data_IF_640841066785
#
_entry.id   IF_640841066785
#
_cell.length_a   1.000
_cell.length_b   1.000
_cell.length_c   1.000
_cell.angle_alpha   90.00
_cell.angle_beta   90.00
_cell.angle_gamma   90.00
#
_symmetry.space_group_name_H-M   'P 1'
#
loop_
_entity.id
_entity.type
_entity.pdbx_description
1 polymer ?
#
# COMPACT_ATOMS: atom_id res chain seq x y z
N UNK A 1 19.12 5.99 9.28
CA UNK A 1 17.90 6.63 7.98
C UNK A 1 16.78 5.17 8.21
N UNK A 2 15.55 5.90 8.07
CA UNK A 2 14.77 5.29 8.59
C UNK A 2 13.74 5.47 7.65
N UNK A 3 12.64 4.28 7.29
CA UNK A 3 11.24 4.61 5.92
C UNK A 3 10.31 4.61 6.53
N UNK A 4 9.52 4.82 6.04
CA UNK A 4 7.77 5.04 6.31
C UNK A 4 7.60 4.17 5.73
N UNK A 5 6.56 3.02 6.20
CA UNK A 5 6.21 2.14 5.65
C UNK A 5 4.37 2.75 6.00
N UNK A 6 3.41 1.99 4.42
CA UNK A 6 1.96 2.18 5.16
C UNK A 6 1.32 0.71 4.70
N UNK A 7 1.01 0.51 6.04
CA UNK A 7 -0.04 -0.92 6.20
C UNK A 7 -1.76 -0.61 5.94
N UNK A 8 -1.97 -0.96 4.38
CA UNK A 8 -3.17 -1.34 4.50
C UNK A 8 -3.98 -2.32 3.54
N UNK A 9 -4.81 -2.58 4.20
CA UNK A 9 -5.54 -3.68 2.33
C UNK A 9 -5.18 -2.87 1.52
N UNK A 10 -5.75 -4.03 0.30
CA UNK A 10 -5.80 -3.69 -1.46
C UNK A 10 -7.37 -2.49 -1.39
N UNK A 11 -7.43 -1.49 -2.37
CA UNK A 11 -8.74 -0.97 -2.51
C UNK A 11 -8.47 -0.21 -1.07
N UNK A 12 -7.58 0.49 -0.22
CA UNK A 12 -7.86 1.71 0.93
C UNK A 12 -7.27 2.93 0.32
N UNK A 13 -7.27 3.79 -0.33
CA UNK A 13 -6.76 4.46 -1.04
C UNK A 13 -5.06 5.02 -0.54
N UNK A 14 -4.38 3.46 -0.59
CA UNK A 14 -2.92 3.78 -0.18
C UNK A 14 -2.03 4.36 -1.71
N UNK A 15 -2.51 3.91 -2.44
CA UNK A 15 -1.71 4.58 -3.42
C UNK A 15 -1.96 6.19 -3.72
N UNK A 16 -3.13 6.45 -3.84
CA UNK A 16 -3.09 8.39 -3.85
C UNK A 16 -2.26 8.64 -2.80
N UNK A 17 -2.59 7.85 -1.65
CA UNK A 17 -1.98 8.68 -0.06
C UNK A 17 -0.47 8.32 -0.43
N UNK A 18 0.17 7.17 -0.88
CA UNK A 18 1.97 7.29 -0.63
C UNK A 18 2.04 7.84 -1.79
N UNK A 19 1.90 8.30 -2.93
CA UNK A 19 2.36 9.16 -3.87
C UNK A 19 2.14 10.56 -3.21
N UNK A 20 0.74 11.23 -2.48
CA UNK A 20 0.68 12.05 -1.48
C UNK A 20 1.72 12.89 -0.61
N UNK A 21 2.24 11.70 0.32
CA UNK A 21 3.47 11.56 0.98
C UNK A 21 4.35 11.86 0.45
N UNK A 22 4.90 11.23 -0.82
CA UNK A 22 6.11 11.53 -1.49
C UNK A 22 6.69 12.23 -2.31
N UNK A 23 5.44 13.25 -2.13
CA UNK A 23 5.82 14.83 -3.08
C UNK A 23 6.59 15.71 -1.85
N UNK A 24 6.28 15.24 -0.95
CA UNK A 24 6.69 16.57 0.46
C UNK A 24 8.36 16.33 -0.02
N UNK A 25 9.30 17.87 0.20
CA UNK A 25 10.04 17.92 -0.35
C UNK A 25 11.43 17.17 0.61
N UNK A 26 11.19 16.79 1.93
CA UNK A 26 12.14 16.23 2.94
C UNK A 26 11.70 14.17 2.41
N UNK A 27 10.37 13.93 1.75
CA UNK A 27 10.24 12.51 1.29
C UNK A 27 10.34 12.13 -0.51
N UNK A 28 10.49 10.81 -0.34
CA UNK A 28 9.83 10.19 -1.97
C UNK A 28 9.18 9.22 -1.48
N UNK A 29 8.32 9.40 -2.76
CA UNK A 29 7.19 8.34 -2.65
C UNK A 29 7.75 7.37 -3.66
N UNK A 30 7.91 5.78 -3.27
CA UNK A 30 8.22 4.69 -4.01
C UNK A 30 7.17 4.07 -4.63
N UNK A 31 7.07 3.38 -5.68
CA UNK A 31 6.02 2.19 -6.45
C UNK A 31 6.31 0.45 -5.48
N UNK A 32 5.19 -0.12 -5.67
CA UNK A 32 5.40 -1.29 -4.69
C UNK A 32 6.07 -2.02 -5.15
N UNK A 33 6.89 -1.88 -4.22
CA UNK A 33 8.82 -2.00 -4.52
C UNK A 33 8.55 -4.21 -3.87
N UNK A 34 7.44 -4.62 -3.18
CA UNK A 34 7.02 -6.08 -2.85
C UNK A 34 8.05 -6.78 -2.09
N UNK A 35 9.28 -5.57 -1.78
CA UNK A 35 10.64 -6.65 -1.06
C UNK A 35 10.02 -7.19 -0.02
N UNK A 36 9.79 -7.59 0.76
CA UNK A 36 8.91 -7.65 2.14
C UNK A 36 8.35 -9.15 2.05
N UNK A 37 8.13 -9.49 0.51
CA UNK A 37 7.53 -10.91 0.19
C UNK A 37 9.24 -12.26 -0.13
N UNK A 38 9.99 -11.84 0.02
CA UNK A 38 10.99 -12.74 0.37
C UNK A 38 11.90 -12.32 1.72
N UNK A 39 12.60 -13.39 1.75
CA UNK A 39 14.09 -12.82 3.03
C UNK A 39 14.86 -12.17 2.19
N UNK A 40 15.16 -12.81 1.17
CA UNK A 40 16.39 -13.00 0.06
C UNK A 40 16.07 -12.51 -1.36
N UNK A 41 17.02 -12.02 -2.38
CA UNK A 41 16.14 -11.63 -3.53
C UNK A 41 15.93 -12.75 -4.46
N UNK A 42 16.69 -14.12 -4.26
CA UNK A 42 15.99 -15.23 -4.92
C UNK A 42 14.76 -15.92 -4.53
N UNK A 43 14.71 -15.90 -2.80
CA UNK A 43 12.93 -15.85 -2.58
C UNK A 43 11.87 -15.10 -3.36
N UNK A 44 12.41 -13.50 -3.61
CA UNK A 44 11.59 -12.83 -3.99
C UNK A 44 11.43 -13.31 -5.29
N UNK A 45 12.55 -13.18 -6.16
CA UNK A 45 12.41 -14.08 -7.46
C UNK A 45 11.43 -15.22 -7.54
N UNK A 46 11.40 -15.91 -7.19
CA UNK A 46 10.58 -17.45 -6.86
C UNK A 46 9.42 -16.88 -6.32
N UNK A 47 8.81 -16.13 -5.45
CA UNK A 47 7.43 -15.46 -4.70
C UNK A 47 6.85 -14.48 -6.27
N UNK A 48 7.14 -13.78 -7.15
CA UNK A 48 7.03 -12.96 -8.32
C UNK A 48 6.32 -13.83 -9.33
N UNK A 49 7.33 -15.32 -9.10
CA UNK A 49 7.75 -16.56 -10.78
C UNK A 49 6.42 -17.50 -10.68
N UNK A 50 5.98 -17.85 -9.22
CA UNK A 50 5.08 -19.20 -8.68
C UNK A 50 3.75 -18.55 -8.97
N UNK A 51 3.38 -17.22 -9.67
CA UNK A 51 1.47 -16.97 -10.33
C UNK A 51 2.10 -16.86 -11.87
N UNK A 52 1.46 -17.83 -12.81
CA UNK A 52 1.83 -17.90 -13.90
C UNK A 52 1.36 -17.56 -15.06
N UNK A 53 0.42 -16.27 -14.53
CA UNK A 53 -0.31 -15.20 -15.42
C UNK A 53 -0.42 -13.62 -14.98
N UNK A 54 0.46 -13.18 -13.84
CA UNK A 54 0.67 -12.32 -13.01
C UNK A 54 2.29 -11.80 -12.81
N UNK A 55 2.62 -12.41 -13.59
CA UNK A 55 4.72 -12.45 -12.80
C UNK A 55 5.03 -11.37 -13.34
N UNK A 56 4.73 -10.74 -14.88
CA UNK A 56 5.23 -9.50 -14.54
C UNK A 56 4.87 -8.25 -13.92
N UNK A 57 3.98 -8.19 -13.75
CA UNK A 57 3.19 -7.06 -12.36
C UNK A 57 4.28 -6.68 -11.56
N UNK A 58 4.47 -7.80 -10.54
CA UNK A 58 4.94 -7.43 -9.49
C UNK A 58 6.25 -7.32 -9.33
N UNK A 59 6.96 -7.75 -10.32
CA UNK A 59 8.98 -7.11 -10.46
C UNK A 59 8.44 -5.27 -10.90
N UNK A 60 7.44 -4.90 -11.44
CA UNK A 60 7.65 -3.52 -12.29
C UNK A 60 7.96 -2.66 -11.33
N UNK A 61 7.47 -2.47 -10.11
CA UNK A 61 7.82 -1.22 -9.13
C UNK A 61 8.96 -1.08 -8.44
N UNK A 62 9.64 -2.58 -8.35
CA UNK A 62 10.46 -2.57 -8.03
C UNK A 62 12.01 -2.32 -8.88
N UNK A 63 11.52 -2.93 -10.21
CA UNK A 63 12.54 -2.49 -11.88
C UNK A 63 12.21 -1.09 -11.54
N UNK A 64 10.77 -0.27 -11.57
CA UNK A 64 10.94 0.84 -12.43
C UNK A 64 11.61 1.96 -11.15
N UNK A 65 11.59 1.60 -9.89
CA UNK A 65 12.45 1.93 -8.73
C UNK A 65 13.62 1.98 -9.04
N UNK A 66 14.51 0.58 -9.62
CA UNK A 66 15.97 1.11 -9.53
C UNK A 66 15.75 1.63 -10.90
N UNK A 67 14.96 1.52 -11.88
CA UNK A 67 15.78 2.23 -13.34
C UNK A 67 15.51 3.68 -13.09
N UNK A 68 14.70 4.25 -12.19
CA UNK A 68 14.67 5.12 -11.71
C UNK A 68 16.20 6.45 -10.53
N UNK A 69 16.07 5.44 -10.08
CA UNK A 69 17.20 5.84 -9.05
C UNK A 69 18.37 5.47 -9.13
N UNK A 70 18.98 4.57 -9.64
CA UNK A 70 20.13 3.90 -10.35
C UNK A 70 20.60 4.57 -11.43
N UNK A 71 19.67 4.55 -12.84
CA UNK A 71 19.86 4.87 -14.34
C UNK A 71 19.13 6.17 -14.43
N UNK A 72 18.45 6.96 -13.78
CA UNK A 72 17.95 8.63 -13.83
C UNK A 72 16.81 8.14 -14.89
N UNK A 73 16.36 7.24 -15.15
CA UNK A 73 15.14 7.05 -16.45
C UNK A 73 14.48 5.78 -16.10
N UNK A 74 13.18 5.81 -16.33
CA UNK A 74 12.48 4.70 -16.57
C UNK A 74 12.18 3.88 -17.91
N UNK A 75 13.20 4.45 -18.91
CA UNK A 75 13.07 3.74 -20.27
C UNK A 75 12.86 1.82 -20.18
N UNK A 76 12.94 1.26 -21.12
CA UNK A 76 12.79 -0.13 -21.77
C UNK A 76 13.95 -0.78 -21.28
N UNK A 77 15.02 0.19 -21.60
CA UNK A 77 16.37 0.29 -21.62
C UNK A 77 17.06 -0.44 -19.93
N UNK A 78 16.53 0.67 -19.63
CA UNK A 78 16.83 0.95 -18.02
C UNK A 78 16.41 0.05 -17.22
N UNK A 79 14.98 -0.26 -17.82
CA UNK A 79 14.62 -1.34 -17.04
C UNK A 79 15.02 -2.91 -16.97
N UNK A 80 15.74 -3.09 -18.06
CA UNK A 80 16.03 -4.22 -18.44
C UNK A 80 17.26 -4.31 -17.60
N UNK A 81 18.58 -3.36 -17.48
CA UNK A 81 19.46 -3.26 -16.73
C UNK A 81 19.37 -3.23 -15.21
N UNK A 82 18.04 -2.71 -14.67
CA UNK A 82 17.38 -2.98 -13.87
C UNK A 82 17.18 -4.09 -13.05
N UNK A 83 16.67 -4.83 -14.09
CA UNK A 83 16.12 -6.46 -14.00
C UNK A 83 17.54 -7.32 -13.65
N UNK A 84 18.90 -7.38 -14.47
CA UNK A 84 19.99 -7.47 -14.54
C UNK A 84 20.81 -6.96 -13.24
N UNK A 85 20.13 -6.06 -12.67
CA UNK A 85 21.02 -5.58 -11.47
C UNK A 85 20.07 -6.09 -10.40
N UNK A 86 19.10 -6.81 -10.07
CA UNK A 86 18.32 -7.30 -9.17
C UNK A 86 18.76 -8.71 -9.43
N UNK A 87 18.99 -9.31 -10.48
CA UNK A 87 19.84 -10.66 -10.39
C UNK A 87 20.89 -10.69 -10.15
N UNK A 88 21.95 -10.28 -10.52
CA UNK A 88 23.14 -9.90 -9.85
C UNK A 88 22.99 -9.52 -8.22
N UNK A 89 22.23 -9.51 -7.51
CA UNK A 89 21.94 -9.15 -6.10
C UNK A 89 21.17 -10.37 -5.38
N UNK A 90 21.00 -11.09 -6.34
CA UNK A 90 19.98 -12.55 -5.70
C UNK A 90 20.42 -13.01 -4.65
N UNK A 91 21.90 -13.23 -3.95
CA UNK A 91 21.63 -13.65 -2.90
C UNK A 91 21.97 -12.49 -1.39
N UNK A 92 21.22 -11.12 -1.69
CA UNK A 92 21.26 -10.54 -1.12
C UNK A 92 19.84 -10.40 -0.31
N UNK A 93 19.85 -9.86 1.24
CA UNK A 93 18.47 -9.48 1.36
C UNK A 93 17.54 -9.00 1.15
N UNK A 94 16.36 -8.93 0.83
CA UNK A 94 15.90 -7.64 0.40
C UNK A 94 15.79 -6.28 1.87
N UNK A 95 15.92 -6.42 2.38
CA UNK A 95 16.55 -5.12 3.74
C UNK A 95 17.98 -4.54 3.04
N UNK A 96 18.48 -5.40 2.42
CA UNK A 96 20.17 -4.84 2.13
C UNK A 96 19.52 -4.16 0.57
N UNK A 97 18.81 -4.78 -0.30
CA UNK A 97 18.27 -3.96 -1.27
C UNK A 97 17.19 -2.78 -1.03
N UNK A 98 16.70 -3.04 0.21
CA UNK A 98 15.62 -1.81 0.32
C UNK A 98 16.60 -0.70 0.94
N UNK A 99 17.73 -0.73 1.62
CA UNK A 99 18.94 -0.19 1.87
C UNK A 99 19.36 0.75 0.93
N UNK A 100 19.62 -0.06 0.36
CA UNK A 100 20.72 0.64 -1.08
C UNK A 100 19.34 1.86 -1.79
N UNK A 101 18.10 0.84 -2.12
CA UNK A 101 17.08 1.87 -2.64
C UNK A 101 17.21 3.39 -1.49
N UNK A 102 17.03 2.94 -0.05
CA UNK A 102 17.27 4.34 0.87
C UNK A 102 18.35 4.88 0.54
N UNK A 103 19.46 4.43 0.17
CA UNK A 103 20.63 5.60 0.06
C UNK A 103 20.64 6.01 -0.85
N UNK A 104 19.90 5.68 -2.63
CA UNK A 104 20.22 6.49 -3.43
C UNK A 104 18.33 7.84 -3.30
N UNK A 105 17.69 7.46 -2.52
CA UNK A 105 16.69 8.81 -2.63
C UNK A 105 17.38 9.67 -1.59
N UNK A 106 18.08 9.29 -1.13
CA UNK A 106 18.96 10.27 0.38
C UNK A 106 19.22 11.57 -0.12
N UNK A 107 18.63 12.51 0.54
CA UNK A 107 18.41 12.83 2.08
C UNK A 107 17.02 12.43 2.18
N UNK A 108 16.45 12.41 1.58
CA UNK A 108 14.75 12.32 2.05
C UNK A 108 14.46 10.92 2.03
N UNK A 109 13.12 10.62 2.66
CA UNK A 109 12.81 9.75 3.99
C UNK A 109 11.93 8.56 2.77
N UNK A 110 12.36 7.73 2.25
CA UNK A 110 11.51 6.91 1.06
C UNK A 110 9.66 6.76 1.96
N UNK A 111 9.12 6.73 1.02
CA UNK A 111 7.61 6.20 1.32
C UNK A 111 7.25 5.01 1.15
N UNK A 112 7.54 3.85 1.27
CA UNK A 112 7.37 2.48 0.67
C UNK A 112 5.84 1.73 0.79
N UNK A 113 4.72 1.42 -0.10
CA UNK A 113 3.43 0.96 0.58
C UNK A 113 4.10 -0.16 -0.98
N UNK A 114 3.43 -1.78 -0.07
CA UNK A 114 3.17 -2.76 -0.62
C UNK A 114 1.91 -3.28 -0.39
N UNK A 115 1.16 -3.75 -1.41
CA UNK A 115 -0.03 -4.39 -0.86
C UNK A 115 0.06 -5.91 0.08
N UNK A 116 1.44 -6.41 -0.03
CA UNK A 116 2.25 -7.26 0.06
C UNK A 116 2.58 -7.89 1.12
N UNK A 117 2.53 -6.81 1.54
CA UNK A 117 3.45 -6.54 3.15
C UNK A 117 2.26 -6.95 4.37
N UNK A 118 1.18 -6.95 3.93
CA UNK A 118 0.33 -7.41 4.88
C UNK A 118 -0.13 -8.73 4.78
N UNK A 119 0.01 -9.40 3.74
CA UNK A 119 -0.74 -10.60 3.25
C UNK A 119 -0.61 -11.74 4.44
N UNK A 120 0.55 -11.77 5.02
CA UNK A 120 0.99 -12.85 5.71
C UNK A 120 1.75 -12.32 7.24
N UNK A 121 1.92 -13.04 8.20
CA UNK A 121 2.52 -12.43 9.57
C UNK A 121 3.93 -12.27 8.94
N UNK A 122 4.71 -12.85 8.25
CA UNK A 122 5.97 -13.43 8.12
C UNK A 122 6.27 -11.93 6.62
N UNK A 123 5.76 -12.00 5.99
CA UNK A 123 5.89 -10.55 5.13
C UNK A 123 5.83 -9.46 6.39
N UNK A 124 4.38 -9.09 7.34
CA UNK A 124 4.78 -8.01 7.87
C UNK A 124 5.77 -7.79 8.62
N UNK A 125 6.22 -8.95 9.24
CA UNK A 125 7.33 -9.36 10.34
C UNK A 125 8.86 -8.81 9.66
N UNK A 126 8.73 -9.15 8.28
CA UNK A 126 9.94 -8.64 7.72
C UNK A 126 9.67 -7.27 7.74
N UNK A 127 9.05 -6.65 7.61
CA UNK A 127 8.62 -5.37 7.32
C UNK A 127 8.78 -4.50 8.28
N UNK A 128 8.31 -5.25 9.64
CA UNK A 128 8.31 -4.60 11.23
C UNK A 128 10.00 -4.68 11.68
N UNK A 129 10.79 -5.56 10.94
CA UNK A 129 12.42 -6.07 11.59
C UNK A 129 12.83 -5.17 10.79
N UNK A 130 13.02 -4.66 9.70
CA UNK A 130 13.42 -3.87 8.53
C UNK A 130 14.86 -3.06 9.25
N UNK A 131 14.53 -2.18 9.87
CA UNK A 131 14.98 -0.89 10.37
C UNK A 131 14.54 -0.91 11.82
N UNK A 132 15.55 -0.43 12.90
CA UNK A 132 15.01 -0.08 14.14
C UNK A 132 14.34 1.25 14.09
N UNK A 133 13.99 2.65 13.29
CA UNK A 133 13.95 3.59 13.19
C UNK A 133 12.68 3.93 12.52
N UNK A 134 12.07 2.58 12.25
CA UNK A 134 10.99 3.02 10.75
C UNK A 134 9.91 2.99 11.61
N UNK A 135 9.12 4.32 11.11
CA UNK A 135 7.63 4.77 11.35
C UNK A 135 6.66 3.58 10.45
N UNK A 136 5.21 3.95 10.56
CA UNK A 136 4.41 3.50 10.29
C UNK A 136 2.85 3.82 10.12
N UNK A 137 2.41 3.69 9.41
CA UNK A 137 1.10 4.60 8.87
C UNK A 137 -0.01 3.32 8.23
N UNK A 138 -0.83 2.99 9.60
CA UNK A 138 -1.92 2.12 9.14
C UNK A 138 -3.02 2.60 8.75
N UNK A 139 -2.86 2.96 6.95
CA UNK A 139 -3.95 3.60 6.58
C UNK A 139 -5.38 2.43 6.31
N UNK A 140 -6.51 3.20 6.81
CA UNK A 140 -7.92 2.44 7.17
C UNK A 140 -8.83 3.35 6.06
N UNK A 141 -9.78 2.77 5.30
CA UNK A 141 -10.81 2.30 4.84
C UNK A 141 -12.30 1.66 5.44
N UNK A 142 -13.19 2.78 5.21
CA UNK A 142 -14.72 2.21 5.94
C UNK A 142 -15.00 0.85 5.41
N UNK A 143 -15.62 -0.33 6.04
CA UNK A 143 -15.61 -1.42 5.80
C UNK A 143 -16.25 -1.48 4.59
N UNK A 144 -17.89 -0.94 4.32
CA UNK A 144 -18.81 -0.68 3.33
C UNK A 144 -18.47 -0.17 2.24
N UNK A 145 -17.38 0.67 2.32
CA UNK A 145 -16.67 1.50 1.24
C UNK A 145 -15.96 0.58 0.46
N UNK A 146 -15.02 0.06 1.28
CA UNK A 146 -14.10 -1.12 0.86
C UNK A 146 -14.80 -2.36 0.33
N UNK A 147 -15.37 -3.28 0.95
CA UNK A 147 -16.07 -3.94 0.15
C UNK A 147 -17.20 -3.72 -0.85
N UNK A 148 -17.80 -2.88 -1.46
CA UNK A 148 -18.47 -2.32 -2.47
C UNK A 148 -16.92 -2.21 -3.30
N UNK A 149 -15.98 -1.60 -3.12
CA UNK A 149 -14.95 -1.81 -4.05
C UNK A 149 -14.04 -3.28 -4.53
N UNK A 150 -13.89 -3.96 -3.33
CA UNK A 150 -13.33 -5.34 -3.83
C UNK A 150 -14.42 -6.34 -4.84
N UNK A 151 -15.91 -6.00 -4.07
CA UNK A 151 -17.18 -6.48 -5.20
C UNK A 151 -16.84 -5.78 -6.41
N UNK A 152 -16.59 -4.91 -7.03
CA UNK A 152 -16.69 -4.14 -8.04
C UNK A 152 -15.21 -4.45 -9.00
N UNK A 153 -14.12 -4.72 -8.21
CA UNK A 153 -12.94 -5.51 -8.49
C UNK A 153 -13.07 -7.12 -9.20
N UNK A 154 -13.41 -7.90 -8.05
CA UNK A 154 -13.89 -9.29 -8.38
C UNK A 154 -14.53 -9.80 -9.77
N UNK A 155 -15.86 -8.57 -9.73
CA UNK A 155 -16.66 -8.99 -10.84
C UNK A 155 -15.93 -8.50 -12.45
N UNK A 156 -15.26 -7.40 -12.23
CA UNK A 156 -14.72 -6.61 -13.32
C UNK A 156 -13.66 -7.45 -14.15
N UNK A 157 -12.54 -7.93 -13.08
CA UNK A 157 -11.26 -8.50 -13.56
C UNK A 157 -11.13 -9.62 -12.83
N UNK A 158 -12.66 -10.82 -12.57
CA UNK A 158 -12.06 -11.98 -12.01
C UNK A 158 -10.73 -12.16 -11.17
N UNK A 159 -10.37 -11.13 -10.22
CA UNK A 159 -9.79 -10.61 -9.31
C UNK A 159 -9.65 -11.39 -8.11
N UNK A 160 -9.13 -12.83 -8.20
CA UNK A 160 -9.09 -13.57 -6.78
C UNK A 160 -7.85 -13.03 -6.19
N UNK A 161 -7.88 -12.56 -5.02
CA UNK A 161 -8.21 -12.06 -4.17
C UNK A 161 -7.58 -13.38 -2.64
N UNK A 162 -7.26 -14.98 -3.41
CA UNK A 162 -7.29 -16.34 -3.29
C UNK A 162 -8.17 -16.50 -2.15
N UNK A 163 -8.50 -17.46 -1.86
CA UNK A 163 -9.57 -17.89 -0.92
C UNK A 163 -10.32 -17.11 0.41
N UNK A 164 -9.36 -15.98 0.38
CA UNK A 164 -9.57 -15.31 1.70
C UNK A 164 -10.50 -14.02 2.17
N UNK A 165 -11.22 -14.58 0.70
CA UNK A 165 -12.55 -13.81 0.79
C UNK A 165 -13.85 -14.22 0.64
N UNK A 166 -14.23 -15.51 0.76
CA UNK A 166 -15.33 -16.54 1.04
C UNK A 166 -15.20 -16.67 2.52
N UNK A 167 -16.58 -16.59 2.94
CA UNK A 167 -16.72 -17.34 3.79
C UNK A 167 -17.66 -18.92 3.80
N UNK A 168 -16.57 -19.85 4.20
CA UNK A 168 -16.85 -20.98 4.18
C UNK A 168 -17.71 -21.99 5.30
N UNK A 169 -18.48 -21.17 5.95
CA UNK A 169 -19.41 -21.41 6.87
C UNK A 169 -20.46 -21.70 6.28
N UNK A 170 -21.27 -21.44 4.75
CA UNK A 170 -22.00 -21.40 3.87
C UNK A 170 -21.39 -22.93 2.59
N UNK A 171 -22.30 -23.10 2.42
CA UNK A 171 -22.51 -24.06 1.33
C UNK A 171 -23.74 -23.57 -0.05
N UNK A 172 -22.80 -23.31 -1.13
CA UNK A 172 -21.66 -23.13 -1.55
C UNK A 172 -20.48 -22.18 -0.77
N UNK A 173 -19.36 -21.97 -0.56
CA UNK A 173 -19.12 -20.59 -0.27
C UNK A 173 -19.43 -19.34 -0.50
N UNK A 174 -19.69 -18.25 0.15
CA UNK A 174 -20.26 -17.40 -0.44
C UNK A 174 -19.24 -16.27 -0.15
N UNK A 175 -19.08 -15.07 -1.11
CA UNK A 175 -18.12 -13.93 -1.53
C UNK A 175 -18.74 -13.05 -0.17
N UNK A 176 -17.59 -12.74 0.69
CA UNK A 176 -17.77 -11.47 1.94
C UNK A 176 -16.32 -11.02 1.87
N UNK A 177 -16.34 -9.59 1.18
CA UNK A 177 -15.29 -8.73 1.60
C UNK A 177 -14.98 -8.54 2.97
N UNK A 178 -16.01 -8.57 3.93
CA UNK A 178 -15.73 -8.35 5.33
C UNK A 178 -14.52 -8.88 5.97
N UNK A 179 -14.75 -10.07 5.49
CA UNK A 179 -13.34 -11.15 6.48
C UNK A 179 -12.30 -10.39 6.23
N UNK A 180 -12.08 -10.04 4.51
CA UNK A 180 -10.61 -9.70 4.06
C UNK A 180 -10.20 -8.70 5.01
N UNK A 181 -11.47 -7.49 5.29
CA UNK A 181 -10.77 -6.37 5.51
C UNK A 181 -10.66 -6.44 7.26
N UNK A 182 -11.16 -7.05 7.69
CA UNK A 182 -11.11 -7.55 9.36
C UNK A 182 -10.18 -8.45 9.44
N UNK A 183 -9.23 -9.38 8.80
CA UNK A 183 -8.62 -10.05 8.79
C UNK A 183 -7.01 -9.30 8.79
N UNK A 184 -7.05 -8.57 7.78
CA UNK A 184 -6.04 -7.85 7.44
C UNK A 184 -5.81 -6.76 8.86
N UNK A 185 -6.46 -5.48 8.69
CA UNK A 185 -6.79 -4.79 9.93
C UNK A 185 -6.58 -5.15 11.26
N UNK A 186 -6.84 -6.44 11.38
CA UNK A 186 -6.40 -7.58 12.90
C UNK A 186 -5.10 -7.51 13.09
N UNK A 187 -4.88 -8.36 11.86
CA UNK A 187 -2.66 -8.45 11.55
C UNK A 187 -1.96 -7.39 12.03
N UNK A 188 -2.43 -6.50 11.05
CA UNK A 188 -1.95 -4.92 11.36
C UNK A 188 -1.76 -4.33 12.80
N UNK A 189 -3.24 -4.69 13.29
CA UNK A 189 -3.27 -3.75 14.83
C UNK A 189 -2.57 -4.78 15.83
N UNK A 190 -2.91 -6.04 15.27
CA UNK A 190 -1.79 -6.76 16.00
C UNK A 190 -0.26 -7.17 16.41
N UNK A 191 0.39 -6.76 15.02
CA UNK A 191 1.67 -6.28 14.83
C UNK A 191 2.24 -4.86 15.52
N UNK A 192 1.24 -4.20 15.01
CA UNK A 192 1.74 -2.71 15.61
C UNK A 192 1.56 -2.68 17.20
N UNK A 193 0.75 -3.41 18.16
CA UNK A 193 0.78 -3.16 19.24
C UNK A 193 1.60 -3.40 20.22
N UNK A 194 2.98 -3.67 19.55
CA UNK A 194 4.52 -3.70 20.51
C UNK A 194 5.24 -2.52 19.70
N UNK A 195 4.66 -2.29 19.06
CA UNK A 195 5.67 -0.48 18.52
C UNK A 195 4.92 0.89 19.17
N UNK A 196 5.73 1.49 19.37
CA UNK A 196 5.88 2.75 20.32
C UNK A 196 4.78 3.78 19.23
N UNK A 197 4.46 4.08 20.38
CA UNK A 197 3.05 5.73 19.72
C UNK A 197 4.29 6.35 18.64
N UNK A 198 5.15 7.02 19.09
CA UNK A 198 5.88 7.72 17.56
C UNK A 198 6.24 7.47 16.95
N UNK A 199 6.15 6.06 16.73
CA UNK A 199 6.60 5.22 15.87
C UNK A 199 5.25 4.64 14.37
N UNK A 200 3.98 4.79 15.10
CA UNK A 200 3.30 4.50 14.01
C UNK A 200 1.64 5.23 14.44
N UNK A 201 0.96 5.78 13.50
CA UNK A 201 0.12 6.32 13.29
C UNK A 201 -1.18 5.94 12.65
N UNK A 202 -2.42 5.73 13.11
CA UNK A 202 -3.63 5.13 12.40
C UNK A 202 -4.11 6.12 11.69
N UNK A 203 -4.75 6.48 10.63
CA UNK A 203 -4.83 7.56 9.47
C UNK A 203 -6.20 6.69 9.05
N UNK A 204 -7.44 7.18 8.41
CA UNK A 204 -8.57 7.35 7.71
C UNK A 204 -8.14 8.02 6.31
N UNK A 205 -8.08 7.04 5.82
CA UNK A 205 -7.54 7.62 4.20
C UNK A 205 -8.77 8.54 3.24
N UNK A 206 -10.10 8.41 4.01
CA UNK A 206 -11.11 8.93 3.74
C UNK A 206 -10.89 10.70 4.14
N UNK A 207 -10.17 10.87 5.43
CA UNK A 207 -10.06 12.12 5.57
C UNK A 207 -9.14 12.83 5.33
N UNK A 208 -7.64 12.16 4.91
CA UNK A 208 -6.58 12.88 4.01
C UNK A 208 -7.39 12.97 2.97
N UNK A 209 -8.66 12.60 2.55
CA UNK A 209 -8.72 12.57 0.70
C UNK A 209 -9.83 14.06 1.18
N UNK A 210 -10.58 14.02 2.17
CA UNK A 210 -11.59 15.05 2.09
C UNK A 210 -10.89 16.30 2.40
N UNK A 211 -9.67 16.44 3.65
CA UNK A 211 -9.44 17.32 3.60
C UNK A 211 -7.32 17.28 3.72
N UNK A 212 -7.50 17.46 2.69
CA UNK A 212 -6.18 16.87 2.47
C UNK A 212 -4.74 17.74 3.30
N UNK A 213 -5.23 19.27 2.91
CA UNK A 213 -4.08 19.97 3.57
C UNK A 213 -4.18 19.94 5.34
N UNK A 214 -4.60 19.98 5.59
CA UNK A 214 -4.77 19.40 7.45
C UNK A 214 -3.68 18.28 7.70
N UNK A 215 -4.64 16.95 7.11
CA UNK A 215 -4.32 15.56 7.11
C UNK A 215 -2.86 15.31 6.77
N UNK A 216 -2.43 16.06 5.80
CA UNK A 216 -0.77 16.33 5.45
C UNK A 216 0.01 16.85 6.10
N UNK A 217 -0.32 18.00 6.64
CA UNK A 217 0.33 18.37 7.85
C UNK A 217 0.88 17.80 8.97
N UNK A 218 -0.79 17.23 9.14
CA UNK A 218 -0.67 16.39 10.73
C UNK A 218 0.31 15.52 10.46
N UNK A 219 0.35 15.28 9.55
CA UNK A 219 1.28 13.57 9.27
C UNK A 219 2.74 13.83 9.19
N UNK A 220 2.61 15.12 8.88
CA UNK A 220 4.18 15.57 8.43
C UNK A 220 4.86 16.11 9.66
N UNK A 221 3.95 17.09 10.54
CA UNK A 221 4.29 17.16 11.51
C UNK A 221 4.48 15.85 12.55
N UNK A 222 4.27 14.95 12.62
CA UNK A 222 4.10 13.74 13.05
C UNK A 222 5.75 13.08 12.75
N UNK A 223 5.43 13.06 11.63
CA UNK A 223 7.01 12.83 10.98
C UNK A 223 8.50 13.84 11.34
N UNK A 224 8.19 14.98 12.03
CA UNK A 224 8.98 16.01 12.51
C UNK A 224 9.71 16.61 11.17
N UNK A 225 9.16 17.06 10.20
CA UNK A 225 9.33 17.59 8.93
C UNK A 225 8.61 18.95 8.89
N UNK A 226 8.63 19.83 8.00
CA UNK A 226 8.45 20.86 7.29
C UNK A 226 6.87 21.04 7.22
N UNK A 227 6.09 22.22 7.76
CA UNK A 227 4.56 21.92 7.57
C UNK A 227 4.23 23.27 7.11
N UNK A 228 5.03 24.36 6.58
CA UNK A 228 4.49 25.55 5.68
C UNK A 228 3.98 24.93 4.36
N UNK A 229 2.68 26.16 3.92
CA UNK A 229 1.93 25.79 2.71
C UNK A 229 2.54 25.54 1.85
N UNK A 230 3.79 25.85 1.26
CA UNK A 230 4.79 25.04 0.37
C UNK A 230 4.66 23.86 0.30
N UNK A 231 5.18 22.97 1.33
CA UNK A 231 6.02 21.65 1.50
C UNK A 231 3.99 21.08 1.33
N UNK A 232 3.18 21.61 2.00
CA UNK A 232 2.01 20.83 2.23
C UNK A 232 1.28 21.14 0.47
N UNK A 233 1.97 22.00 -0.28
CA UNK A 233 1.03 22.14 -1.73
C UNK A 233 1.71 20.78 -2.36
N UNK A 234 2.78 20.73 -2.66
CA UNK A 234 3.52 19.61 -3.10
C UNK A 234 2.65 18.23 -2.95
N UNK A 235 2.51 18.24 -1.65
CA UNK A 235 2.05 16.79 -1.19
C UNK A 235 0.47 16.67 -2.29
N UNK A 236 -0.45 17.77 -2.45
CA UNK A 236 -1.34 17.60 -3.19
C UNK A 236 -1.07 17.31 -4.39
N UNK A 237 -0.35 16.92 -5.00
CA UNK A 237 0.15 16.85 -6.32
C UNK A 237 0.64 15.30 -6.41
N UNK A 238 0.14 14.45 -6.26
CA UNK A 238 0.62 12.81 -6.52
C UNK A 238 0.94 12.14 -7.93
N UNK A 239 0.28 12.99 -9.23
CA UNK A 239 0.62 12.83 -10.21
C UNK A 239 2.07 13.58 -10.98
N UNK A 240 2.92 14.39 -9.77
CA UNK A 240 3.86 14.23 -10.17
C UNK A 240 5.11 13.46 -9.63
N UNK A 241 4.60 12.43 -8.68
CA UNK A 241 5.62 11.30 -8.82
C UNK A 241 5.74 10.80 -10.22
N UNK A 242 7.61 10.24 -10.17
CA UNK A 242 7.83 9.83 -11.04
C UNK A 242 7.34 8.02 -11.68
N UNK A 243 6.81 7.67 -10.44
CA UNK A 243 5.90 6.44 -10.35
C UNK A 243 4.49 6.48 -10.75
N UNK A 244 4.04 7.88 -10.87
CA UNK A 244 2.11 8.10 -10.98
C UNK A 244 2.06 7.74 -12.72
N UNK A 245 2.60 7.03 -13.20
CA UNK A 245 1.93 6.43 -14.64
C UNK A 245 2.46 5.48 -14.99
N UNK A 246 1.27 4.64 -15.79
CA UNK A 246 2.03 3.59 -16.64
C UNK A 246 3.09 3.39 -17.08
N UNK A 247 4.64 2.70 -17.06
CA UNK A 247 5.67 2.50 -17.14
C UNK A 247 5.64 1.98 -18.40
N UNK A 248 7.31 1.45 -18.75
CA UNK A 248 7.31 0.75 -20.35
C UNK A 248 6.63 -0.48 -20.39
N UNK A 249 6.68 -0.98 -21.40
CA UNK A 249 6.34 -2.30 -21.98
C UNK A 249 6.69 -3.50 -21.13
N UNK A 250 7.80 -3.31 -20.49
CA UNK A 250 8.57 -4.61 -20.19
C UNK A 250 8.70 -4.11 -18.85
N UNK A 251 7.68 -3.13 -18.12
CA UNK A 251 7.45 -2.96 -16.36
C UNK A 251 6.33 -1.31 -16.30
N UNK A 252 5.52 -2.02 -16.93
CA UNK A 252 4.00 -1.33 -17.06
C UNK A 252 3.72 -0.91 -15.50
N UNK A 253 3.85 -1.66 -14.72
CA UNK A 253 2.91 -1.35 -13.41
C UNK A 253 4.00 -0.44 -11.96
N UNK A 254 3.38 -1.01 -11.05
CA UNK A 254 4.25 -0.46 -9.75
C UNK A 254 3.28 0.41 -8.71
N UNK A 255 2.09 0.16 -9.24
CA UNK A 255 1.00 1.04 -8.35
C UNK A 255 -0.62 0.16 -8.80
N UNK A 256 -1.75 0.87 -8.24
CA UNK A 256 -2.91 0.58 -8.84
C UNK A 256 -3.07 1.05 -10.27
N UNK A 257 -3.70 -0.36 -10.68
CA UNK A 257 -3.90 0.97 -12.28
C UNK A 257 -4.80 1.81 -12.47
N UNK A 258 -5.95 2.05 -12.01
CA UNK A 258 -6.62 3.13 -11.50
C UNK A 258 -5.84 4.57 -11.20
N UNK A 259 -5.51 4.48 -10.30
CA UNK A 259 -4.39 5.33 -10.34
C UNK A 259 -3.45 5.81 -11.15
N UNK A 260 -2.49 5.13 -11.67
CA UNK A 260 -1.62 4.84 -12.83
C UNK A 260 -2.63 5.25 -13.96
N UNK A 261 -3.34 5.50 -14.15
CA UNK A 261 -4.36 6.12 -15.75
C UNK A 261 -4.89 7.45 -15.23
N UNK A 262 -5.30 7.76 -13.83
CA UNK A 262 -5.46 9.40 -13.26
C UNK A 262 -5.11 9.39 -12.08
N UNK A 263 -3.64 9.99 -11.82
CA UNK A 263 -2.87 10.20 -10.16
C UNK A 263 -3.27 11.02 -10.34
N UNK A 264 -3.68 12.23 -10.52
CA UNK A 264 -4.27 13.62 -9.89
C UNK A 264 -5.25 13.76 -8.93
N UNK A 265 -4.89 14.08 -7.88
CA UNK A 265 -5.62 14.10 -6.31
C UNK A 265 -7.32 15.09 -7.16
N UNK A 266 -8.23 13.86 -6.66
CA UNK A 266 -9.56 14.50 -7.12
C UNK A 266 -10.20 14.93 -5.90
N UNK A 267 -11.25 15.91 -6.23
CA UNK A 267 -12.08 16.45 -4.94
C UNK A 267 -12.39 15.19 -4.14
N UNK A 268 -12.23 15.18 -3.60
CA UNK A 268 -13.22 13.44 -2.55
C UNK A 268 -14.45 14.01 -1.09
N UNK A 269 -15.36 13.82 -1.74
CA UNK A 269 -16.78 13.70 -0.84
C UNK A 269 -16.74 12.47 0.22
N UNK A 270 -16.23 12.64 1.48
CA UNK A 270 -16.64 11.37 2.27
C UNK A 270 -18.00 10.71 2.01
N UNK A 271 -18.30 9.85 1.70
CA UNK A 271 -20.09 8.99 1.01
C UNK A 271 -20.60 9.14 3.01
N UNK A 272 -21.65 9.28 3.19
CA UNK A 272 -22.29 8.60 3.88
C UNK A 272 -22.45 7.63 4.39
N UNK A 273 -21.80 7.08 4.52
CA UNK A 273 -21.89 5.11 5.06
C UNK A 273 -21.66 4.84 6.81
N UNK A 274 -22.41 3.78 6.68
CA UNK A 274 -22.66 3.88 8.42
C UNK A 274 -22.35 1.91 8.65
N UNK A 275 -22.06 1.64 9.75
CA UNK A 275 -21.60 0.39 9.92
C UNK A 275 -22.84 -0.75 9.95
N UNK A 276 -24.09 0.23 10.43
CA UNK A 276 -25.59 -0.79 10.48
C UNK A 276 -25.95 -0.89 8.88
N UNK A 277 -27.02 -1.87 8.92
CA UNK A 277 -27.83 -2.37 7.70
C UNK A 277 -26.66 -3.37 6.75
N UNK A 278 -27.72 -3.79 6.25
CA UNK A 278 -27.64 -4.54 4.72
C UNK A 278 -26.16 -4.53 4.20
N UNK A 279 -25.76 -5.48 4.19
CA UNK A 279 -24.65 -5.63 2.84
C UNK A 279 -25.07 -5.61 1.69
N UNK A 280 -24.52 -4.76 0.52
CA UNK A 280 -24.73 -4.60 -0.72
C UNK A 280 -24.09 -5.88 -1.64
N UNK A 281 -23.18 -7.32 -1.33
CA UNK A 281 -22.58 -8.23 -1.34
C UNK A 281 -23.47 -9.54 -1.27
N UNK A 282 -24.09 -9.42 0.28
CA UNK A 282 -24.66 -10.72 1.07
C UNK A 282 -26.40 -10.16 1.71
N UNK A 283 -26.74 -10.73 1.09
CA UNK A 283 -28.67 -10.99 1.58
C UNK A 283 -28.58 -11.88 2.47
N UNK A 284 -28.12 -12.84 3.17
CA UNK A 284 -28.64 -14.08 3.89
C UNK A 284 -27.72 -13.30 5.38
N UNK A 285 -27.17 -12.12 5.32
CA UNK A 285 -27.39 -11.49 6.87
C UNK A 285 -27.47 -9.78 7.41
N UNK A 286 -27.95 -9.57 8.27
CA UNK A 286 -28.28 -8.49 8.03
C UNK A 286 -27.10 -7.11 8.24
N UNK A 287 -26.33 -7.21 8.72
CA UNK A 287 -25.26 -6.50 8.66
C UNK A 287 -23.49 -7.08 8.50
N UNK A 288 -22.76 -5.94 9.46
CA UNK A 288 -21.25 -7.10 9.59
C UNK A 288 -21.74 -7.49 10.84
N UNK A 289 -20.35 -8.60 10.85
CA UNK A 289 -20.57 -9.26 12.17
C UNK A 289 -19.77 -8.49 13.11
N UNK A 290 -19.68 -9.09 14.19
CA UNK A 290 -19.49 -7.22 15.79
C UNK A 290 -17.98 -7.63 15.71
N UNK A 291 -17.06 -8.18 15.08
CA UNK A 291 -15.76 -8.23 15.25
C UNK A 291 -15.43 -6.95 14.10
N UNK A 292 -15.68 -7.02 13.10
CA UNK A 292 -15.95 -5.96 12.07
C UNK A 292 -16.73 -4.74 12.63
N UNK A 293 -17.80 -4.48 13.51
CA UNK A 293 -18.04 -3.35 13.67
C UNK A 293 -16.95 -2.94 14.95
N UNK A 294 -16.75 -3.68 16.12
CA UNK A 294 -15.94 -3.43 17.16
C UNK A 294 -14.71 -2.71 16.56
N UNK A 295 -13.70 -3.26 15.89
CA UNK A 295 -12.38 -2.88 14.60
C UNK A 295 -12.74 -1.53 14.24
N UNK A 296 -13.59 -1.47 13.31
CA UNK A 296 -14.24 -0.33 12.79
C UNK A 296 -14.73 0.63 13.55
N UNK A 297 -14.86 0.95 14.86
CA UNK A 297 -15.26 1.53 15.73
C UNK A 297 -13.90 2.15 15.94
N UNK A 298 -13.10 1.12 16.68
CA UNK A 298 -11.97 1.33 17.18
C UNK A 298 -11.30 2.75 16.24
N UNK A 299 -11.13 2.33 14.86
CA UNK A 299 -10.77 3.30 13.91
C UNK A 299 -11.19 4.70 13.87
N UNK A 300 -12.35 4.73 14.20
CA UNK A 300 -13.41 5.78 14.66
C UNK A 300 -14.62 5.80 13.42
N UNK A 301 -14.99 4.88 12.41
CA UNK A 301 -15.75 4.69 11.78
C UNK A 301 -17.09 4.35 12.90
N UNK A 302 -18.51 4.60 11.96
CA UNK A 302 -19.70 4.90 12.52
C UNK A 302 -20.63 4.18 11.70
#
# INVERSE_FOLDING_TARGET
MYPLIILAPPRSFSSVVSAMLGQHPQMYGLPELNLFAGENVEELIEYFESDGHRTGRRWDGLLRAIAELFMGKQSRGAVSLARKWVLNNSDETTVDVFEKIMKRAAPRIVVEKSITTVWNDEMLGRALNAFPDTRFIHLTRHPRSHGSSIMELTKKRGWSIGRGIYDNSTNPPTLDPQILWHRIHSRISDALSSIPDERKMQVRGEDVLQNPEQKLAEIADWMGLRTDSEAIEEMKHPERSPFASIGPDNAPMGSDHKFLEDPSLKPYRVKDVSLDGKLAWRDDIEGFSLEVIDLATRFGYT
#
